data_IF_422287785464
#
_entry.id   IF_422287785464
#
_cell.length_a   1.000
_cell.length_b   1.000
_cell.length_c   1.000
_cell.angle_alpha   90.00
_cell.angle_beta   90.00
_cell.angle_gamma   90.00
#
_symmetry.space_group_name_H-M   'P 1'
#
loop_
_entity.id
_entity.type
_entity.pdbx_description
1 polymer ?
#
# COMPACT_ATOMS: atom_id res chain seq x y z
N UNK A 1 10.68 30.93 23.17
CA UNK A 1 11.23 30.50 22.45
C UNK A 1 9.39 30.05 22.00
N UNK A 2 9.19 30.51 20.60
CA UNK A 2 7.78 29.90 20.21
C UNK A 2 8.34 28.94 19.06
N UNK A 3 7.61 27.70 19.27
CA UNK A 3 7.12 26.59 18.52
C UNK A 3 5.84 26.84 18.10
N UNK A 4 6.60 26.43 16.42
CA UNK A 4 5.50 26.10 15.46
C UNK A 4 4.75 25.31 15.26
N UNK A 5 3.33 24.91 15.07
CA UNK A 5 2.26 24.01 15.26
C UNK A 5 2.48 23.95 13.73
N UNK A 6 3.10 22.85 13.26
CA UNK A 6 3.30 21.92 11.30
C UNK A 6 1.56 22.65 10.58
N UNK A 7 1.94 23.83 10.24
CA UNK A 7 1.28 24.01 9.18
C UNK A 7 2.07 24.12 7.92
N UNK A 8 1.19 23.20 6.70
CA UNK A 8 1.79 22.60 5.56
C UNK A 8 2.24 23.86 4.39
N UNK A 9 3.46 23.67 4.48
CA UNK A 9 4.26 24.64 3.69
C UNK A 9 5.77 24.81 3.70
N UNK A 10 6.30 23.49 2.62
CA UNK A 10 7.99 24.10 1.68
C UNK A 10 9.14 23.32 2.54
N UNK A 11 9.24 22.47 2.17
CA UNK A 11 10.57 21.48 2.19
C UNK A 11 9.81 20.58 3.85
N UNK A 12 9.52 19.34 3.28
CA UNK A 12 8.65 18.31 4.43
C UNK A 12 9.74 17.99 5.60
N UNK A 13 10.87 17.80 4.96
CA UNK A 13 11.94 17.17 6.20
C UNK A 13 12.94 17.92 6.41
N UNK A 14 13.25 19.03 6.28
CA UNK A 14 14.74 19.50 5.74
C UNK A 14 14.86 21.06 6.27
N UNK A 15 14.04 21.22 7.51
CA UNK A 15 14.36 22.12 8.33
C UNK A 15 15.28 22.03 9.83
N UNK A 16 16.46 22.75 10.26
CA UNK A 16 17.07 22.44 11.45
C UNK A 16 16.24 23.27 12.45
N UNK A 17 15.01 23.46 12.53
CA UNK A 17 13.81 24.35 12.81
C UNK A 17 13.68 22.83 14.05
N UNK A 18 13.50 23.55 15.32
CA UNK A 18 12.53 22.74 15.99
C UNK A 18 10.95 22.57 15.92
N UNK A 19 10.18 21.52 15.88
CA UNK A 19 8.82 21.39 15.40
C UNK A 19 8.40 20.05 16.44
N UNK A 20 6.96 20.45 16.74
CA UNK A 20 6.46 20.34 17.70
C UNK A 20 5.03 19.10 17.05
N UNK A 21 5.09 17.83 16.60
CA UNK A 21 3.98 17.17 16.30
C UNK A 21 2.79 17.41 16.85
N UNK A 22 2.30 17.56 17.97
CA UNK A 22 1.47 17.98 19.25
C UNK A 22 0.43 17.04 19.04
N UNK A 23 1.06 15.15 18.35
CA UNK A 23 0.28 14.47 18.81
C UNK A 23 0.16 14.19 20.65
N UNK A 24 -0.95 13.86 20.66
CA UNK A 24 -1.69 13.30 22.53
C UNK A 24 -0.61 12.39 22.72
N UNK A 25 -0.31 11.63 23.94
CA UNK A 25 0.06 10.42 24.27
C UNK A 25 -0.81 9.72 23.83
N UNK A 26 -0.32 7.87 23.32
CA UNK A 26 -1.33 6.95 23.38
C UNK A 26 -0.21 5.54 23.53
N UNK A 27 -1.44 4.07 23.82
CA UNK A 27 -0.46 2.96 23.70
C UNK A 27 1.13 2.74 23.49
N UNK A 28 0.68 3.23 22.08
CA UNK A 28 1.26 2.48 20.58
C UNK A 28 1.71 3.36 20.02
N UNK A 29 3.20 3.86 19.96
CA UNK A 29 4.10 4.67 19.13
C UNK A 29 4.53 3.56 18.04
N UNK A 30 4.24 4.44 16.81
CA UNK A 30 4.77 3.68 15.81
C UNK A 30 5.94 5.10 14.37
N UNK A 31 7.03 4.48 14.26
CA UNK A 31 8.04 5.68 13.92
C UNK A 31 8.60 5.03 12.40
N UNK A 32 8.15 6.21 11.33
CA UNK A 32 8.96 5.17 10.04
C UNK A 32 9.73 6.52 9.39
N UNK A 33 10.16 6.62 8.44
CA UNK A 33 10.43 7.85 7.04
C UNK A 33 9.62 7.49 6.35
N UNK A 34 8.83 6.48 5.91
CA UNK A 34 8.14 6.01 4.49
C UNK A 34 6.97 6.28 5.16
N UNK A 35 6.32 7.57 4.11
CA UNK A 35 4.76 7.91 4.23
C UNK A 35 3.89 7.02 3.78
N UNK A 36 4.41 6.11 2.86
CA UNK A 36 3.44 5.06 2.17
C UNK A 36 3.32 4.87 3.28
N UNK A 37 4.11 3.84 4.34
CA UNK A 37 3.52 2.86 5.45
C UNK A 37 2.82 3.83 6.42
N UNK A 38 2.94 5.21 6.84
CA UNK A 38 2.34 6.16 7.54
C UNK A 38 0.73 5.92 7.11
N UNK A 39 0.36 6.42 6.16
CA UNK A 39 -0.53 6.23 5.03
C UNK A 39 -1.08 4.49 5.48
N UNK A 40 -0.95 3.78 5.31
CA UNK A 40 -1.01 2.04 5.51
C UNK A 40 -1.60 2.09 6.68
N UNK A 41 -1.10 2.29 7.96
CA UNK A 41 -1.36 1.70 9.02
C UNK A 41 -2.17 2.88 9.80
N UNK A 42 -2.21 4.30 9.39
CA UNK A 42 -3.41 5.06 9.81
C UNK A 42 -4.72 4.51 9.07
N UNK A 43 -4.46 3.99 7.79
CA UNK A 43 -5.96 3.57 7.19
C UNK A 43 -6.26 2.05 8.05
N UNK A 44 -5.40 1.61 8.43
CA UNK A 44 -5.96 0.00 9.37
C UNK A 44 -5.91 0.59 10.77
N UNK A 45 -5.07 1.46 11.18
CA UNK A 45 -5.53 2.02 12.83
C UNK A 45 -7.26 2.30 12.63
N UNK A 46 -7.46 3.10 11.38
CA UNK A 46 -8.94 3.77 11.59
C UNK A 46 -10.15 2.72 11.33
N UNK A 47 -9.50 1.65 10.24
CA UNK A 47 -10.42 0.41 10.50
C UNK A 47 -10.54 -0.79 11.54
N UNK A 48 -9.57 -1.17 12.43
CA UNK A 48 -9.70 -1.39 13.49
C UNK A 48 -9.76 -0.65 14.94
N UNK A 49 -10.06 0.34 15.03
CA UNK A 49 -10.86 1.01 16.07
C UNK A 49 -12.62 1.19 15.50
N UNK A 50 -12.85 0.45 15.14
CA UNK A 50 -14.04 0.36 14.86
C UNK A 50 -14.46 -0.77 15.15
N UNK A 51 -13.94 -2.09 15.74
CA UNK A 51 -13.49 -3.42 16.30
C UNK A 51 -13.93 -2.91 18.15
N UNK A 52 -13.62 -1.58 18.56
CA UNK A 52 -14.36 -1.29 19.70
C UNK A 52 -12.79 -1.12 20.88
N UNK A 53 -12.80 -1.97 21.84
CA UNK A 53 -11.73 -1.53 22.69
C UNK A 53 -10.11 -2.04 22.07
N UNK A 54 -9.87 -1.24 21.53
CA UNK A 54 -7.78 -1.52 20.74
C UNK A 54 -6.81 -0.53 21.33
N UNK A 55 -6.36 -0.67 21.51
CA UNK A 55 -4.96 0.46 22.10
C UNK A 55 -5.01 1.28 20.75
N UNK A 56 -4.67 2.89 21.57
CA UNK A 56 -4.40 4.09 21.26
C UNK A 56 -3.37 4.20 20.20
N UNK A 57 -3.02 4.11 19.10
CA UNK A 57 -1.54 4.00 18.07
C UNK A 57 -1.80 5.88 18.06
N UNK A 58 -0.36 5.71 17.78
CA UNK A 58 0.01 7.55 16.98
C UNK A 58 1.36 6.60 15.88
N UNK A 59 1.11 7.52 15.17
CA UNK A 59 2.18 7.14 13.53
C UNK A 59 2.99 8.32 13.43
N UNK A 60 3.64 8.51 13.12
CA UNK A 60 4.35 9.53 12.51
C UNK A 60 5.75 9.79 11.91
N UNK A 61 6.15 10.17 10.73
CA UNK A 61 7.03 9.95 10.72
C UNK A 61 8.49 10.77 11.09
N UNK A 62 9.26 10.07 11.31
CA UNK A 62 10.70 10.80 12.23
C UNK A 62 11.31 11.59 11.25
N UNK A 63 11.05 11.59 10.43
CA UNK A 63 12.29 12.95 9.39
C UNK A 63 11.13 14.24 10.17
N UNK A 64 10.27 14.33 10.36
CA UNK A 64 9.87 15.23 11.11
C UNK A 64 10.09 15.88 12.25
N UNK A 65 10.95 15.07 13.25
CA UNK A 65 11.59 15.15 14.25
C UNK A 65 13.10 15.14 14.11
N UNK A 66 13.59 15.95 12.97
CA UNK A 66 15.06 16.32 13.16
C UNK A 66 16.15 16.70 14.19
N UNK A 67 15.36 18.10 14.86
CA UNK A 67 16.28 18.72 15.59
C UNK A 67 16.22 17.84 17.12
N UNK A 68 17.13 17.93 17.80
CA UNK A 68 16.83 16.95 19.23
C UNK A 68 16.11 17.86 19.96
N UNK A 69 15.31 18.90 20.09
CA UNK A 69 14.68 19.43 20.98
C UNK A 69 13.38 18.43 21.08
N UNK A 70 13.03 18.74 18.73
CA UNK A 70 11.58 18.05 18.74
C UNK A 70 11.23 16.58 19.17
N UNK A 71 12.78 15.50 18.95
CA UNK A 71 12.81 14.18 19.69
C UNK A 71 12.40 14.19 21.21
N UNK A 72 13.12 15.53 22.20
CA UNK A 72 13.59 15.34 23.76
C UNK A 72 11.81 15.78 24.08
N UNK A 73 11.15 16.50 23.00
CA UNK A 73 9.63 17.23 23.60
C UNK A 73 8.91 16.05 23.00
N UNK A 74 9.15 15.51 22.15
CA UNK A 74 8.02 13.99 21.83
C UNK A 74 8.03 13.11 22.42
N UNK A 75 9.49 12.68 23.30
CA UNK A 75 9.59 11.59 23.60
C UNK A 75 8.57 12.33 25.34
N UNK A 76 8.62 13.26 25.83
CA UNK A 76 8.49 13.79 27.12
C UNK A 76 6.60 13.64 27.04
N UNK A 77 5.86 14.30 25.78
CA UNK A 77 4.71 14.85 25.67
C UNK A 77 4.20 13.52 25.34
N UNK A 78 4.79 12.48 24.72
CA UNK A 78 4.02 11.28 23.84
C UNK A 78 4.17 10.15 23.95
N UNK A 79 5.68 10.02 23.84
CA UNK A 79 6.07 8.38 24.25
C UNK A 79 6.04 7.87 25.77
N UNK A 80 6.19 9.09 26.67
CA UNK A 80 6.37 9.10 28.08
C UNK A 80 4.93 8.05 28.48
N UNK A 81 3.60 8.39 28.15
CA UNK A 81 2.27 7.64 28.34
C UNK A 81 2.34 6.81 27.48
N UNK A 82 3.26 6.11 26.53
CA UNK A 82 3.15 4.70 25.70
C UNK A 82 3.53 3.43 26.47
N UNK A 83 3.41 2.33 25.99
CA UNK A 83 3.78 1.08 26.53
C UNK A 83 4.46 0.22 25.74
N UNK A 84 4.19 1.21 24.40
CA UNK A 84 5.49 -0.05 23.62
C UNK A 84 5.55 1.27 22.24
N UNK A 85 7.19 1.27 21.76
CA UNK A 85 7.61 2.01 21.18
C UNK A 85 7.76 1.33 19.90
N UNK A 86 7.61 1.45 18.55
CA UNK A 86 8.35 0.80 17.30
C UNK A 86 8.84 1.82 16.48
N UNK A 87 10.56 1.73 15.69
CA UNK A 87 10.62 2.70 14.85
C UNK A 87 11.28 1.64 14.04
N UNK A 88 11.20 2.20 13.08
CA UNK A 88 11.22 1.55 11.54
C UNK A 88 12.40 1.87 10.64
N UNK A 89 13.89 1.70 10.51
CA UNK A 89 14.38 2.41 10.05
C UNK A 89 14.86 2.14 8.97
N UNK A 90 15.09 3.26 7.56
CA UNK A 90 15.58 2.42 6.26
C UNK A 90 17.15 3.03 6.66
N UNK A 91 17.95 2.07 6.42
CA UNK A 91 19.61 2.06 6.21
C UNK A 91 20.18 2.41 7.79
N UNK A 92 19.65 1.86 8.60
CA UNK A 92 19.95 1.33 10.06
C UNK A 92 19.88 2.85 10.92
N UNK A 93 20.22 2.50 12.15
CA UNK A 93 20.34 3.50 13.35
C UNK A 93 21.21 4.98 12.74
N UNK A 94 22.26 5.12 11.62
CA UNK A 94 22.39 6.04 11.26
C UNK A 94 21.29 7.28 11.04
N UNK A 95 20.60 7.01 10.36
CA UNK A 95 20.01 7.46 9.41
C UNK A 95 18.76 8.59 10.83
N UNK A 96 18.62 8.35 12.19
CA UNK A 96 18.00 8.96 13.09
C UNK A 96 19.11 8.69 14.26
N UNK A 97 20.31 9.04 14.14
CA UNK A 97 20.94 8.58 15.35
C UNK A 97 20.67 9.33 16.57
N UNK A 98 20.62 10.73 16.83
CA UNK A 98 19.65 11.12 18.49
C UNK A 98 18.15 10.32 18.69
N UNK A 99 17.51 10.25 17.70
CA UNK A 99 16.57 9.71 18.16
C UNK A 99 16.64 8.34 19.06
N UNK A 100 17.71 7.62 18.42
CA UNK A 100 17.95 5.96 18.45
C UNK A 100 18.32 6.29 19.94
N UNK A 101 19.21 6.96 19.93
CA UNK A 101 19.73 7.71 21.23
C UNK A 101 19.32 7.50 22.74
N UNK A 102 17.96 7.96 22.61
CA UNK A 102 17.37 8.83 23.50
C UNK A 102 16.06 7.72 23.91
N UNK A 103 15.64 7.10 22.49
CA UNK A 103 14.59 5.62 22.93
C UNK A 103 15.23 4.93 23.57
N UNK A 104 16.65 4.72 22.86
CA UNK A 104 17.51 3.36 23.75
C UNK A 104 17.61 3.86 24.93
N UNK A 105 18.04 5.15 25.28
CA UNK A 105 18.58 5.37 26.92
C UNK A 105 17.20 5.70 27.71
N UNK A 106 15.70 5.99 27.09
CA UNK A 106 15.03 6.12 28.03
C UNK A 106 14.35 4.67 28.36
N UNK A 107 14.42 3.93 27.17
CA UNK A 107 14.12 2.09 27.85
C UNK A 107 15.33 1.01 29.17
N UNK A 108 16.28 1.64 28.45
CA UNK A 108 17.39 1.07 29.50
C UNK A 108 17.11 1.72 31.01
N UNK A 109 16.79 3.06 31.03
CA UNK A 109 16.41 3.49 32.35
C UNK A 109 15.11 3.31 33.43
N UNK A 110 14.30 2.07 32.01
CA UNK A 110 13.33 1.82 32.96
C UNK A 110 12.02 2.50 32.02
N UNK A 111 12.12 3.32 31.09
CA UNK A 111 10.95 3.53 30.61
C UNK A 111 10.23 2.73 29.80
N UNK A 112 9.62 3.07 28.36
CA UNK A 112 9.10 2.22 27.73
C UNK A 112 9.47 1.79 26.48
N UNK A 113 9.02 0.32 26.54
CA UNK A 113 9.91 -0.46 25.68
C UNK A 113 9.98 -0.09 23.96
N UNK A 114 11.73 -0.20 23.85
CA UNK A 114 11.08 -0.24 21.86
C UNK A 114 11.88 -1.03 21.55
N UNK A 115 11.05 -1.36 19.97
CA UNK A 115 11.67 -2.45 18.77
C UNK A 115 12.16 -1.36 17.51
N UNK A 116 13.25 -1.92 17.39
CA UNK A 116 14.05 -0.98 16.04
C UNK A 116 14.49 -2.17 15.04
N UNK A 117 13.13 -1.68 14.28
CA UNK A 117 12.79 -2.74 13.32
C UNK A 117 13.69 -2.08 11.51
N UNK A 118 14.26 -3.18 10.93
CA UNK A 118 14.59 -2.52 9.28
C UNK A 118 13.89 -2.26 8.51
N UNK A 119 14.70 -1.79 7.46
CA UNK A 119 13.41 -0.94 6.50
C UNK A 119 13.48 -1.53 5.04
N UNK A 120 14.46 -2.30 4.90
CA UNK A 120 15.46 -2.91 3.79
C UNK A 120 15.14 -4.45 3.99
N UNK A 121 14.19 -5.20 4.48
CA UNK A 121 14.36 -6.62 4.77
C UNK A 121 15.41 -7.39 4.81
N UNK A 122 16.49 -6.71 5.26
CA UNK A 122 17.66 -7.12 5.69
C UNK A 122 17.76 -7.27 7.09
N UNK A 123 18.38 -8.22 7.92
CA UNK A 123 19.18 -8.44 9.40
C UNK A 123 19.85 -7.43 9.31
N UNK A 124 19.40 -6.75 10.54
CA UNK A 124 20.37 -5.57 10.91
C UNK A 124 20.53 -6.14 12.87
N UNK A 125 22.01 -6.45 12.89
CA UNK A 125 22.47 -7.05 14.03
C UNK A 125 22.52 -5.65 15.27
N UNK A 126 22.76 -4.27 14.28
CA UNK A 126 22.54 -3.34 15.50
C UNK A 126 21.46 -3.11 16.09
N UNK A 127 20.48 -2.91 15.12
CA UNK A 127 19.16 -2.86 15.49
C UNK A 127 18.30 -3.71 16.26
N UNK A 128 18.40 -4.83 16.48
CA UNK A 128 18.74 -6.25 17.26
C UNK A 128 19.12 -5.71 18.62
N UNK A 129 20.15 -5.30 18.58
CA UNK A 129 21.06 -4.85 19.76
C UNK A 129 20.62 -3.73 21.04
N UNK A 130 19.67 -2.77 20.01
CA UNK A 130 19.82 -1.71 20.57
C UNK A 130 18.30 -1.75 20.97
N UNK A 131 17.40 -2.82 20.41
CA UNK A 131 16.20 -2.86 20.88
C UNK A 131 15.88 -3.77 22.23
N UNK A 132 14.70 -3.17 23.02
CA UNK A 132 14.53 -3.89 24.08
C UNK A 132 13.87 -5.48 23.64
N UNK A 133 13.73 -5.82 22.95
CA UNK A 133 12.91 -7.19 22.38
C UNK A 133 13.87 -7.90 21.72
N UNK A 134 13.97 -9.48 22.20
CA UNK A 134 14.66 -10.11 21.32
C UNK A 134 14.54 -10.18 20.03
N UNK A 135 15.41 -10.68 18.61
CA UNK A 135 15.31 -10.51 17.68
C UNK A 135 14.17 -11.37 16.79
N UNK A 136 13.79 -12.44 17.40
CA UNK A 136 12.63 -13.61 16.85
C UNK A 136 11.16 -12.27 16.86
N UNK A 137 11.33 -11.79 18.15
CA UNK A 137 10.25 -10.62 17.98
C UNK A 137 10.54 -9.19 17.37
N UNK A 138 11.22 -8.99 16.94
CA UNK A 138 11.56 -7.58 16.12
C UNK A 138 11.59 -8.27 14.80
N UNK A 139 12.07 -9.21 14.01
CA UNK A 139 11.87 -9.62 12.77
C UNK A 139 10.15 -10.40 12.60
N UNK A 140 9.63 -10.74 13.66
CA UNK A 140 7.97 -10.58 13.45
C UNK A 140 7.57 -9.59 13.02
N UNK A 141 7.96 -8.28 13.98
CA UNK A 141 6.82 -7.36 13.41
C UNK A 141 7.29 -6.71 11.92
N UNK A 142 8.94 -6.85 11.72
CA UNK A 142 9.31 -6.50 10.30
C UNK A 142 8.65 -7.03 9.41
N UNK A 143 8.56 -8.38 9.19
CA UNK A 143 7.71 -9.51 8.25
C UNK A 143 6.60 -8.77 7.85
N UNK A 144 5.94 -8.44 8.92
CA UNK A 144 4.65 -7.61 8.48
C UNK A 144 4.71 -6.58 7.48
N UNK A 145 5.74 -5.60 8.22
CA UNK A 145 5.87 -4.36 7.28
C UNK A 145 6.41 -4.26 5.71
N UNK A 146 7.41 -5.60 5.86
CA UNK A 146 8.36 -6.48 4.79
C UNK A 146 7.27 -7.13 3.61
N UNK A 147 6.34 -7.53 4.00
CA UNK A 147 5.41 -7.75 3.34
C UNK A 147 4.28 -7.21 2.17
N UNK A 148 3.96 -5.84 3.72
CA UNK A 148 3.42 -4.32 3.26
C UNK A 148 1.41 -4.95 2.85
N UNK A 149 0.80 -4.23 2.65
CA UNK A 149 -0.42 -3.81 2.42
C UNK A 149 -1.39 -4.23 3.66
N UNK A 150 -2.04 -4.30 3.60
CA UNK A 150 -3.69 -3.84 4.31
C UNK A 150 -3.79 -5.15 5.45
N UNK A 151 -3.83 -6.02 4.95
CA UNK A 151 -4.20 -7.24 5.91
C UNK A 151 -2.39 -7.29 7.12
N UNK A 152 -1.60 -7.27 6.60
CA UNK A 152 -0.49 -7.58 7.02
C UNK A 152 -0.27 -5.88 7.92
N UNK A 153 -0.97 -4.84 7.45
CA UNK A 153 -0.77 -3.81 8.32
C UNK A 153 -1.62 -3.97 9.34
N UNK A 154 -2.98 -4.38 9.56
CA UNK A 154 -3.61 -4.81 10.26
C UNK A 154 -3.21 -6.12 11.71
N UNK A 155 -2.73 -7.02 10.77
CA UNK A 155 -1.84 -7.90 11.42
C UNK A 155 -0.26 -7.72 12.35
N UNK A 156 0.26 -6.69 11.80
CA UNK A 156 1.29 -5.71 12.92
C UNK A 156 0.62 -5.02 13.70
N UNK A 157 -0.39 -4.94 13.68
CA UNK A 157 -1.01 -3.77 15.18
C UNK A 157 -1.49 -4.74 15.94
N UNK A 158 -2.26 -6.01 15.38
CA UNK A 158 -2.43 -7.37 15.93
C UNK A 158 -1.02 -7.70 17.19
N UNK A 159 -0.10 -8.06 16.06
CA UNK A 159 0.79 -8.60 16.60
C UNK A 159 2.18 -7.23 17.73
N UNK A 160 1.32 -6.19 17.74
CA UNK A 160 1.96 -4.62 18.54
C UNK A 160 0.78 -5.08 19.72
N UNK A 161 -0.34 -4.96 19.63
CA UNK A 161 -0.96 -5.32 20.60
C UNK A 161 -1.09 -6.96 21.62
N UNK A 162 -0.43 -8.07 21.07
CA UNK A 162 -0.23 -8.63 21.71
C UNK A 162 0.94 -8.92 22.54
N UNK A 163 2.28 -8.09 21.86
CA UNK A 163 3.36 -7.39 22.66
C UNK A 163 3.04 -7.26 24.19
N UNK A 164 1.99 -6.06 23.76
CA UNK A 164 1.45 -4.91 24.78
C UNK A 164 1.13 -5.88 26.07
N UNK A 165 -0.42 -6.81 25.74
CA UNK A 165 -1.26 -7.98 26.62
C UNK A 165 -0.68 -8.97 27.25
N UNK A 166 0.71 -9.19 26.40
CA UNK A 166 1.36 -10.56 26.68
C UNK A 166 0.67 -11.87 25.84
N UNK A 167 -0.19 -11.32 25.10
CA UNK A 167 -0.89 -12.71 24.05
C UNK A 167 -0.13 -12.84 23.03
N UNK A 168 -0.91 -14.03 22.02
CA UNK A 168 -0.15 -14.32 20.67
C UNK A 168 -1.53 -14.64 20.12
N UNK A 169 -2.27 -13.94 19.48
CA UNK A 169 -3.70 -13.66 18.75
C UNK A 169 -3.40 -13.25 17.41
N UNK A 170 -2.26 -12.39 17.15
CA UNK A 170 -2.18 -11.94 15.77
C UNK A 170 -1.84 -12.96 14.55
N UNK A 171 -2.56 -13.31 12.96
CA UNK A 171 -2.30 -13.66 12.28
C UNK A 171 -0.74 -13.49 11.72
N UNK A 172 -0.30 -15.30 11.13
CA UNK A 172 1.06 -14.85 10.59
C UNK A 172 1.09 -13.75 9.40
N UNK A 173 2.29 -13.21 9.04
CA UNK A 173 2.97 -12.30 7.83
C UNK A 173 2.49 -12.91 6.58
N UNK A 174 1.62 -12.76 5.90
CA UNK A 174 1.39 -12.99 4.31
C UNK A 174 2.27 -12.28 3.65
N UNK A 175 2.88 -13.13 2.63
CA UNK A 175 3.74 -12.45 1.29
C UNK A 175 2.35 -12.02 0.53
N UNK A 176 2.23 -11.30 -0.03
CA UNK A 176 1.77 -10.41 -1.16
C UNK A 176 1.64 -11.24 -2.56
N UNK A 177 0.19 -12.01 -3.05
CA UNK A 177 0.71 -12.45 -4.19
C UNK A 177 1.48 -11.21 -5.32
N UNK A 178 2.17 -11.94 -6.40
CA UNK A 178 2.77 -11.42 -7.53
C UNK A 178 1.93 -11.09 -8.38
N UNK A 179 0.27 -11.72 -8.67
CA UNK A 179 -0.54 -10.73 -9.46
C UNK A 179 -1.93 -11.85 -8.44
N UNK A 180 -2.54 -11.01 -8.43
CA UNK A 180 -4.22 -11.66 -8.50
C UNK A 180 -6.03 -10.68 -8.47
N UNK A 181 -7.15 -11.34 -7.81
CA UNK A 181 -7.85 -10.25 -7.95
C UNK A 181 -7.91 -9.09 -6.53
N UNK A 182 -8.11 -7.83 -6.79
CA UNK A 182 -8.76 -7.12 -5.61
C UNK A 182 -9.69 -6.83 -5.30
N UNK A 183 -10.68 -6.92 -4.12
CA UNK A 183 -11.79 -6.27 -3.83
C UNK A 183 -11.89 -6.16 -2.46
N UNK A 184 -12.56 -4.26 -2.30
CA UNK A 184 -12.42 -3.73 -1.13
C UNK A 184 -12.93 -4.63 -0.19
N UNK A 185 -12.47 -4.98 0.90
CA UNK A 185 -12.73 -5.07 2.43
C UNK A 185 -12.41 -6.75 2.29
N UNK A 186 -12.07 -7.68 0.99
CA UNK A 186 -11.94 -8.97 1.09
C UNK A 186 -10.76 -8.89 1.11
N UNK A 187 -10.39 -10.06 1.88
CA UNK A 187 -9.07 -10.67 2.02
C UNK A 187 -8.13 -11.43 1.21
N UNK A 188 -9.10 -12.67 0.68
CA UNK A 188 -8.80 -13.33 -0.40
C UNK A 188 -9.77 -13.71 -1.07
N UNK A 189 -10.14 -12.64 -2.51
CA UNK A 189 -10.99 -12.44 -3.26
C UNK A 189 -11.13 -13.73 -4.21
N UNK A 190 -11.89 -14.34 -5.05
CA UNK A 190 -12.06 -15.03 -6.21
C UNK A 190 -12.84 -14.41 -6.74
N UNK A 191 -12.72 -15.05 -7.98
CA UNK A 191 -13.31 -14.60 -9.55
C UNK A 191 -15.20 -15.15 -9.01
N UNK A 192 -15.30 -16.44 -8.40
CA UNK A 192 -16.70 -16.75 -7.92
C UNK A 192 -17.87 -15.97 -7.01
N UNK A 193 -16.80 -15.72 -6.25
CA UNK A 193 -17.44 -14.88 -5.10
C UNK A 193 -18.18 -13.25 -5.48
N UNK A 194 -16.63 -12.75 -6.30
CA UNK A 194 -16.93 -11.10 -7.34
C UNK A 194 -17.86 -11.25 -8.20
N UNK A 195 -18.36 -12.11 -8.69
CA UNK A 195 -19.15 -12.67 -10.24
C UNK A 195 -20.13 -12.69 -9.29
N UNK A 196 -21.29 -13.23 -8.11
CA UNK A 196 -21.95 -13.45 -7.67
C UNK A 196 -22.53 -11.91 -7.52
N UNK A 197 -22.04 -10.53 -7.66
CA UNK A 197 -22.72 -9.73 -7.73
C UNK A 197 -22.38 -8.87 -9.07
N UNK A 198 -22.79 -9.57 -9.88
CA UNK A 198 -22.46 -9.15 -11.55
C UNK A 198 -23.74 -8.90 -11.98
N UNK A 199 -24.24 -7.77 -12.64
CA UNK A 199 -25.32 -7.82 -13.37
C UNK A 199 -25.51 -9.12 -14.66
N UNK A 200 -25.90 -10.13 -14.79
CA UNK A 200 -25.90 -11.21 -16.05
C UNK A 200 -26.18 -10.18 -17.33
N UNK A 201 -25.38 -10.91 -18.11
CA UNK A 201 -25.22 -10.02 -19.47
C UNK A 201 -24.38 -8.70 -19.62
N UNK A 202 -24.01 -8.01 -18.51
CA UNK A 202 -23.13 -7.14 -18.84
C UNK A 202 -21.57 -7.48 -19.05
N UNK A 203 -21.26 -6.03 -19.42
CA UNK A 203 -19.66 -6.53 -20.18
C UNK A 203 -19.00 -6.65 -19.13
N UNK A 204 -17.21 -7.38 -18.60
CA UNK A 204 -16.53 -7.19 -17.31
C UNK A 204 -15.93 -5.92 -17.50
N UNK A 205 -15.70 -5.19 -16.77
CA UNK A 205 -14.41 -4.34 -17.15
C UNK A 205 -13.21 -4.37 -16.23
N UNK A 206 -11.81 -4.67 -16.89
CA UNK A 206 -10.94 -5.10 -16.16
C UNK A 206 -10.05 -3.79 -15.66
N UNK A 207 -10.24 -3.84 -14.30
CA UNK A 207 -9.11 -2.92 -13.83
C UNK A 207 -7.98 -3.55 -13.15
N UNK A 208 -6.28 -3.08 -14.04
CA UNK A 208 -4.85 -3.56 -13.65
C UNK A 208 -4.74 -2.89 -13.36
N UNK A 209 -4.07 -2.63 -12.27
CA UNK A 209 -2.92 -1.54 -11.68
C UNK A 209 -1.52 -2.52 -10.75
N UNK A 210 -0.59 -1.67 -10.69
CA UNK A 210 0.12 -2.18 -9.99
C UNK A 210 0.18 -2.86 -8.69
N UNK A 211 0.69 -3.69 -8.30
CA UNK A 211 1.19 -4.46 -7.27
C UNK A 211 1.60 -3.83 -5.99
N UNK A 212 2.28 -2.30 -6.25
CA UNK A 212 2.86 -1.35 -5.01
C UNK A 212 1.98 -0.73 -4.62
N UNK A 213 0.61 -0.52 -5.56
CA UNK A 213 -0.86 -0.06 -4.94
C UNK A 213 -1.19 -0.30 -3.88
N UNK A 214 -1.29 -1.91 -4.12
CA UNK A 214 -1.74 -2.73 -3.30
C UNK A 214 -0.95 -2.84 -2.07
N UNK A 215 0.43 -2.85 -2.03
CA UNK A 215 1.61 -3.02 -0.97
C UNK A 215 1.17 -1.66 0.09
N UNK A 216 1.33 -0.58 -0.54
CA UNK A 216 1.34 0.55 -0.21
C UNK A 216 -0.62 0.82 0.89
N UNK A 217 -0.67 0.09 0.24
CA UNK A 217 -2.82 0.75 0.56
C UNK A 217 -3.02 2.04 -0.04
N UNK A 218 -2.62 2.24 -1.16
CA UNK A 218 -2.80 3.44 -1.94
C UNK A 218 -4.04 2.41 -2.75
N UNK A 219 -5.12 2.41 -2.22
CA UNK A 219 -6.13 1.82 -3.10
C UNK A 219 -7.48 2.55 -3.19
N UNK A 220 -7.29 3.94 -2.74
CA UNK A 220 -8.66 4.94 -2.98
C UNK A 220 -8.78 4.83 -4.27
N UNK A 221 -8.01 5.37 -5.51
CA UNK A 221 -8.26 5.52 -6.66
C UNK A 221 -9.07 4.30 -7.50
N UNK A 222 -8.44 2.73 -7.04
CA UNK A 222 -8.94 1.64 -7.55
C UNK A 222 -10.18 1.20 -7.33
N UNK A 223 -10.63 1.83 -6.24
CA UNK A 223 -12.24 1.60 -4.95
C UNK A 223 -12.92 2.55 -5.98
N UNK A 224 -12.36 3.89 -6.53
CA UNK A 224 -13.25 4.80 -7.06
C UNK A 224 -13.57 4.31 -8.48
N UNK A 225 -12.50 3.64 -8.97
CA UNK A 225 -12.74 3.07 -10.48
C UNK A 225 -13.56 1.82 -10.20
N UNK A 226 -13.86 0.85 -9.55
CA UNK A 226 -14.49 -0.46 -9.04
C UNK A 226 -15.89 0.33 -8.47
N UNK A 227 -16.84 1.60 -8.08
CA UNK A 227 -17.40 2.17 -8.26
C UNK A 227 -17.81 2.75 -9.37
N UNK A 228 -17.28 3.31 -9.81
CA UNK A 228 -17.51 4.02 -11.34
C UNK A 228 -18.12 2.97 -12.97
N UNK A 229 -17.42 1.83 -12.50
CA UNK A 229 -17.60 0.67 -13.41
C UNK A 229 -19.40 0.20 -13.25
N UNK A 230 -19.36 0.06 -11.80
CA UNK A 230 -20.76 -0.57 -11.42
C UNK A 230 -21.85 0.64 -11.82
N UNK A 231 -21.49 2.45 -11.65
CA UNK A 231 -22.80 3.26 -12.20
C UNK A 231 -22.71 3.26 -13.67
N UNK A 232 -21.88 2.62 -14.23
CA UNK A 232 -21.53 2.95 -15.74
C UNK A 232 -22.89 1.36 -15.83
N UNK A 233 -22.78 0.44 -15.10
CA UNK A 233 -23.69 -0.98 -15.92
C UNK A 233 -22.77 -2.00 -15.84
N UNK A 234 -21.21 -1.86 -15.64
CA UNK A 234 -20.10 -2.60 -15.85
C UNK A 234 -20.15 -3.64 -14.94
N UNK A 235 -19.38 -4.94 -14.96
CA UNK A 235 -18.87 -5.67 -13.92
C UNK A 235 -17.23 -5.29 -13.86
N UNK A 236 -17.02 -4.96 -12.52
CA UNK A 236 -15.80 -4.17 -12.58
C UNK A 236 -15.07 -5.99 -12.25
N UNK A 237 -13.92 -5.79 -12.36
CA UNK A 237 -12.78 -6.71 -12.08
C UNK A 237 -11.85 -6.82 -12.22
N UNK A 238 -11.18 -5.96 -10.15
CA UNK A 238 -9.51 -5.63 -10.32
C UNK A 238 -8.45 -6.37 -10.13
N UNK A 239 -7.34 -6.38 -10.97
CA UNK A 239 -6.27 -7.20 -11.02
C UNK A 239 -4.94 -6.24 -10.71
N UNK A 240 -4.51 -6.97 -9.85
CA UNK A 240 -2.92 -6.24 -9.36
C UNK A 240 -2.27 -7.41 -10.09
N UNK A 241 -0.59 -6.83 -10.05
CA UNK A 241 -0.02 -7.30 -11.15
C UNK A 241 1.51 -6.39 -10.69
N UNK A 242 2.69 -7.91 -10.46
CA UNK A 242 3.91 -6.97 -10.09
C UNK A 242 4.53 -6.30 -11.37
N UNK A 243 4.08 -7.01 -12.41
CA UNK A 243 4.66 -6.98 -13.51
C UNK A 243 3.72 -7.08 -15.34
N UNK A 244 3.30 -5.98 -15.79
CA UNK A 244 2.55 -6.27 -17.16
C UNK A 244 3.13 -7.39 -17.85
N UNK A 245 4.72 -6.95 -17.93
CA UNK A 245 5.67 -7.87 -18.74
C UNK A 245 5.42 -9.02 -18.87
N UNK A 246 5.31 -9.29 -17.50
CA UNK A 246 5.52 -10.97 -17.06
C UNK A 246 4.70 -11.95 -17.21
N UNK A 247 3.33 -11.22 -18.04
CA UNK A 247 2.12 -12.06 -18.21
C UNK A 247 1.40 -12.60 -16.80
N UNK A 248 2.02 -12.43 -15.96
CA UNK A 248 0.95 -12.64 -14.72
C UNK A 248 -0.39 -12.65 -14.38
N UNK A 249 -0.69 -11.39 -14.71
CA UNK A 249 -2.64 -11.07 -14.92
C UNK A 249 -3.28 -11.99 -15.86
N UNK A 250 -2.59 -12.07 -16.96
CA UNK A 250 -2.89 -12.69 -18.39
C UNK A 250 -4.01 -14.02 -17.83
N UNK A 251 -3.79 -14.90 -17.37
CA UNK A 251 -4.53 -16.20 -16.98
C UNK A 251 -5.80 -15.67 -16.55
N UNK A 252 -5.73 -14.98 -15.02
CA UNK A 252 -6.99 -14.31 -14.72
C UNK A 252 -7.82 -13.57 -15.35
N UNK A 253 -7.15 -12.99 -16.90
CA UNK A 253 -7.66 -12.18 -17.65
C UNK A 253 -8.89 -13.20 -18.62
N UNK A 254 -8.24 -14.18 -18.80
CA UNK A 254 -8.49 -15.12 -19.82
C UNK A 254 -9.77 -16.21 -18.99
N UNK A 255 -9.50 -16.44 -17.82
CA UNK A 255 -10.65 -16.89 -16.73
C UNK A 255 -12.32 -16.14 -17.10
N UNK A 256 -11.64 -14.91 -16.98
CA UNK A 256 -13.29 -13.52 -16.63
C UNK A 256 -13.86 -13.62 -17.75
N UNK A 257 -12.78 -13.61 -19.13
CA UNK A 257 -13.67 -13.31 -20.65
C UNK A 257 -14.47 -14.71 -20.96
N UNK A 258 -13.76 -15.80 -20.67
CA UNK A 258 -14.30 -17.21 -20.88
C UNK A 258 -16.00 -17.50 -20.31
N UNK A 259 -16.37 -16.24 -19.76
CA UNK A 259 -17.34 -16.53 -18.41
C UNK A 259 -18.52 -15.46 -19.53
N UNK A 260 -18.22 -14.42 -20.37
CA UNK A 260 -18.58 -13.76 -21.21
C UNK A 260 -19.33 -14.05 -22.33
N UNK A 261 -18.48 -15.43 -23.10
CA UNK A 261 -18.67 -15.90 -24.23
C UNK A 261 -19.68 -17.13 -24.00
N UNK A 262 -19.86 -17.55 -23.12
CA UNK A 262 -20.39 -18.44 -23.45
C UNK A 262 -21.78 -18.81 -24.11
N UNK A 263 -22.46 -17.60 -24.38
CA UNK A 263 -23.64 -17.49 -25.34
C UNK A 263 -23.70 -16.61 -26.62
N UNK A 264 -22.82 -16.56 -27.40
CA UNK A 264 -22.84 -16.22 -28.63
C UNK A 264 -22.97 -17.55 -29.09
N UNK A 265 -24.35 -17.66 -29.91
CA UNK A 265 -24.62 -17.85 -31.14
C UNK A 265 -23.87 -19.32 -31.47
N UNK A 266 -24.32 -20.96 -31.44
CA UNK A 266 -23.97 -21.80 -32.73
C UNK A 266 -24.94 -21.39 -33.62
N UNK A 267 -24.50 -20.95 -34.65
CA UNK A 267 -24.96 -20.82 -35.66
C UNK A 267 -24.01 -20.30 -36.84
N UNK A 268 -23.35 -20.66 -38.19
CA UNK A 268 -22.87 -20.77 -39.34
C UNK A 268 -21.45 -20.01 -38.66
N UNK A 269 -20.52 -21.28 -39.56
CA UNK A 269 -19.92 -20.89 -40.66
C UNK A 269 -18.67 -21.53 -40.98
N UNK A 270 -18.42 -22.65 -42.34
CA UNK A 270 -17.20 -23.56 -42.72
C UNK A 270 -16.35 -22.34 -42.99
N UNK A 271 -14.67 -23.18 -43.54
CA UNK A 271 -13.99 -22.75 -44.21
C UNK A 271 -13.16 -21.22 -43.34
N UNK A 272 -11.96 -21.90 -43.33
CA UNK A 272 -10.81 -21.64 -44.53
C UNK A 272 -9.69 -22.02 -44.00
N UNK A 273 -9.28 -23.35 -45.19
CA UNK A 273 -7.94 -24.49 -44.63
C UNK A 273 -6.96 -23.96 -46.00
N UNK A 274 -6.08 -23.30 -45.72
CA UNK A 274 -4.85 -22.99 -46.69
C UNK A 274 -3.76 -23.02 -46.12
N UNK A 275 -3.17 -24.09 -46.29
CA UNK A 275 -1.31 -24.42 -46.53
C UNK A 275 0.08 -23.87 -46.34
N UNK A 276 0.76 -24.15 -45.58
CA UNK A 276 2.24 -24.06 -45.59
C UNK A 276 2.93 -23.82 -46.79
N UNK A 277 3.68 -22.04 -46.27
CA UNK A 277 4.67 -21.62 -46.87
C UNK A 277 6.06 -21.29 -46.45
N UNK A 278 6.72 -21.96 -46.31
CA UNK A 278 8.33 -21.46 -46.00
C UNK A 278 8.42 -20.68 -46.75
N UNK A 279 9.48 -18.92 -46.27
CA UNK A 279 10.61 -18.78 -46.52
C UNK A 279 11.20 -17.50 -45.46
N UNK A 280 12.69 -17.66 -44.80
CA UNK A 280 13.45 -17.49 -44.23
C UNK A 280 13.31 -15.64 -44.29
N UNK A 281 13.53 -14.90 -42.74
CA UNK A 281 14.74 -13.95 -42.44
C UNK A 281 14.01 -13.55 -41.19
N UNK A 282 15.33 -13.14 -40.58
CA UNK A 282 15.78 -12.15 -39.24
C UNK A 282 14.61 -11.49 -38.59
N UNK A 283 14.49 -12.17 -37.31
CA UNK A 283 15.04 -11.07 -36.16
C UNK A 283 13.74 -10.29 -35.70
N UNK A 284 12.54 -10.40 -35.53
CA UNK A 284 12.27 -9.51 -34.40
C UNK A 284 10.56 -10.32 -34.04
N UNK A 285 10.83 -10.92 -32.93
CA UNK A 285 9.41 -11.42 -32.15
C UNK A 285 8.57 -10.02 -32.26
N UNK A 286 7.82 -9.81 -33.33
CA UNK A 286 6.16 -9.03 -32.98
C UNK A 286 5.44 -10.19 -33.27
N UNK A 287 4.29 -9.42 -31.62
CA UNK A 287 3.49 -10.23 -30.97
C UNK A 287 2.99 -10.71 -32.27
N UNK A 288 2.51 -11.54 -32.38
CA UNK A 288 1.00 -12.57 -33.64
C UNK A 288 -0.17 -11.85 -32.63
N UNK A 289 -1.11 -10.90 -32.90
CA UNK A 289 -2.00 -11.33 -31.89
C UNK A 289 -3.61 -12.45 -32.93
N UNK A 290 -3.39 -13.28 -32.24
CA UNK A 290 -4.30 -14.32 -32.44
C UNK A 290 -4.80 -14.85 -31.35
N UNK A 291 -5.02 -14.29 -30.10
CA UNK A 291 -5.69 -14.71 -28.91
C UNK A 291 -6.73 -13.53 -28.35
N UNK A 292 -6.73 -12.85 -29.30
CA UNK A 292 -7.63 -11.51 -29.03
C UNK A 292 -8.93 -11.52 -30.08
N UNK A 293 -9.67 -12.29 -30.60
CA UNK A 293 -10.91 -12.21 -31.75
C UNK A 293 -11.78 -11.90 -30.83
N UNK A 294 -11.53 -10.88 -29.94
CA UNK A 294 -13.32 -9.16 -29.94
C UNK A 294 -13.10 -8.58 -30.33
N UNK A 295 -13.74 -7.71 -30.79
CA UNK A 295 -13.79 -6.23 -31.42
C UNK A 295 -14.55 -5.63 -30.46
N UNK A 296 -14.09 -5.11 -29.26
CA UNK A 296 -14.63 -4.07 -28.55
C UNK A 296 -13.33 -3.76 -26.77
N UNK A 297 -12.60 -3.30 -27.49
CA UNK A 297 -11.71 -2.58 -26.16
C UNK A 297 -10.28 -2.31 -26.21
N UNK A 298 -10.06 -0.59 -26.67
CA UNK A 298 -9.19 -0.13 -26.73
C UNK A 298 -9.47 1.16 -26.35
N UNK A 299 -9.98 1.22 -25.04
CA UNK A 299 -9.55 2.64 -24.18
C UNK A 299 -8.73 2.55 -23.06
N UNK A 300 -7.36 2.69 -23.35
CA UNK A 300 -6.36 3.02 -22.55
C UNK A 300 -6.43 4.35 -21.54
N UNK A 301 -6.66 4.32 -20.48
CA UNK A 301 -6.89 5.72 -19.74
C UNK A 301 -4.99 5.92 -19.17
N UNK A 302 -3.99 6.27 -20.08
CA UNK A 302 -3.13 6.77 -19.47
C UNK A 302 -3.72 7.99 -18.43
N UNK A 303 -2.87 7.84 -17.24
CA UNK A 303 -3.15 8.88 -16.38
C UNK A 303 -1.63 9.76 -16.53
N UNK A 304 -2.02 10.75 -17.14
CA UNK A 304 -0.92 11.94 -16.93
C UNK A 304 -1.92 13.35 -16.25
N UNK A 305 -1.59 13.05 -14.86
CA UNK A 305 -2.05 14.50 -14.43
C UNK A 305 -1.33 15.43 -14.94
N UNK A 306 -2.67 16.70 -15.50
CA UNK A 306 -2.71 18.08 -15.85
C UNK A 306 -3.24 19.05 -15.18
N UNK A 307 -2.10 19.94 -14.64
CA UNK A 307 -2.88 20.97 -13.83
C UNK A 307 -3.61 22.01 -14.52
N UNK A 308 -5.26 22.29 -14.13
CA UNK A 308 -6.04 23.10 -14.22
C UNK A 308 -4.72 24.71 -14.93
N UNK A 309 -5.30 24.80 -16.69
CA UNK A 309 -4.70 25.73 -16.64
C UNK A 309 -5.93 26.40 -16.81
N UNK A 310 -5.87 27.97 -16.46
CA UNK A 310 -6.89 28.74 -16.35
C UNK A 310 -6.85 29.49 -18.00
N UNK A 311 -8.42 28.90 -19.01
CA UNK A 311 -8.52 29.52 -20.17
C UNK A 311 -8.66 31.52 -19.83
N UNK A 312 -8.11 32.32 -19.71
CA UNK A 312 -8.62 33.55 -20.51
C UNK A 312 -9.19 33.88 -21.94
N UNK A 313 -10.31 34.27 -22.34
CA UNK A 313 -10.58 34.71 -23.53
C UNK A 313 -9.87 35.65 -23.75
N UNK A 314 -9.10 36.29 -25.25
CA UNK A 314 -9.48 37.33 -25.69
C UNK A 314 -10.63 37.53 -26.32
N UNK A 315 -10.91 38.46 -25.83
CA UNK A 315 -12.31 39.18 -26.70
C UNK A 315 -11.78 40.73 -27.00
N UNK A 316 -11.36 41.28 -28.24
CA UNK A 316 -11.02 42.29 -29.00
C UNK A 316 -12.61 42.32 -29.81
N UNK A 317 -13.28 44.13 -29.37
CA UNK A 317 -14.02 44.61 -29.74
C UNK A 317 -13.90 45.36 -31.08
N UNK A 318 -14.60 45.20 -31.85
CA UNK A 318 -14.74 46.37 -32.93
C UNK A 318 -15.70 47.42 -32.57
N UNK A 319 -15.26 49.12 -32.28
CA UNK A 319 -15.38 49.78 -32.09
C UNK A 319 -15.16 51.09 -31.47
#
# INVERSE_FOLDING_TARGET
>A
MHLLRVEEGGALYDSDEAVDLGQPPGDIVILTSADTEVSLLSAAVAGWQAEGDVPEVRIANYLSLSHPFSVDQYIASTIAGARLVIVRLLGGSAYWTYGVQQLRAQAEAGGVPVAFLPGDARPDPELDYLSTFDTGTCRSLAAYLDAGGPDNALGFLYAARDIIDGTETAPPPRPLLRAGIYWPGVDTPDLPSIAADWVEGAPVAAIVFYRALLQAGDLAPVDAMIEACYEAGLNPLPLFSASLKDGDAAPIIGLAAGRGESRRHHEHDELCRVRSGRRRGTGCRAWHPSVLSAPSMRRCCSLSCRPAGSRTGRDHPPG
#
